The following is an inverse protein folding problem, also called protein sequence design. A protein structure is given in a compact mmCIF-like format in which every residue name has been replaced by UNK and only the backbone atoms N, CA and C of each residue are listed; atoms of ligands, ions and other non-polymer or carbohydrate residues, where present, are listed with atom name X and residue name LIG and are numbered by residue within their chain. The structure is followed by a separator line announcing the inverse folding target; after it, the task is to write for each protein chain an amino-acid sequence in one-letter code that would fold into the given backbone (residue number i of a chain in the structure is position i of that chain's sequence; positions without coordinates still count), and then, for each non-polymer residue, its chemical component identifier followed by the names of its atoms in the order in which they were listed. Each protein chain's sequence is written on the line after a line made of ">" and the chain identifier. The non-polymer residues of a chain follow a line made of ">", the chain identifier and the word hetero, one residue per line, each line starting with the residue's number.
data_IF_922518755841
#
_entry.id   IF_922518755841
#
_cell.length_a   1.000
_cell.length_b   1.000
_cell.length_c   1.000
_cell.angle_alpha   90.00
_cell.angle_beta   90.00
_cell.angle_gamma   90.00
#
_symmetry.space_group_name_H-M   'P 1'
#
loop_
_entity.id
_entity.type
_entity.pdbx_description
1 polymer ?
#
# COMPACT_ATOMS: atom_id res chain seq x y z
N UNK A 1 -0.58 -1.65 15.36
CA UNK A 1 -0.08 -1.81 13.86
C UNK A 1 0.46 -0.75 13.58
N UNK A 2 1.92 -0.68 13.89
CA UNK A 2 2.71 0.29 13.49
C UNK A 2 2.32 1.13 11.89
N UNK A 3 2.00 0.25 10.77
CA UNK A 3 1.03 0.96 9.47
C UNK A 3 0.25 0.09 9.36
N UNK A 4 -1.13 0.41 8.56
CA UNK A 4 -2.00 -0.55 8.41
C UNK A 4 -1.74 -0.43 6.51
N UNK A 5 -0.82 0.71 6.03
CA UNK A 5 -0.80 0.60 4.57
C UNK A 5 0.41 0.45 3.68
N UNK A 6 0.39 -0.78 3.11
CA UNK A 6 2.13 -1.03 3.01
C UNK A 6 2.09 -0.64 0.93
N UNK A 7 3.55 -0.46 0.80
CA UNK A 7 3.36 -0.20 -0.51
C UNK A 7 5.04 -0.89 -0.94
N UNK A 8 5.12 -1.76 -2.68
CA UNK A 8 6.49 -2.25 -3.05
C UNK A 8 7.30 -0.64 -2.98
N UNK A 9 8.51 -1.35 -2.56
CA UNK A 9 9.48 -0.43 -2.79
C UNK A 9 10.52 -0.60 -3.63
N UNK A 10 10.83 0.54 -4.45
CA UNK A 10 11.46 0.58 -6.00
C UNK A 10 12.24 -0.58 -5.83
N UNK A 11 12.98 -0.80 -6.39
CA UNK A 11 14.55 -1.84 -6.35
C UNK A 11 15.77 -0.66 -7.03
N UNK A 12 16.46 -1.16 -6.89
CA UNK A 12 17.84 -0.15 -7.21
C UNK A 12 17.93 -0.23 -8.62
N UNK A 13 18.08 0.94 -8.76
CA UNK A 13 17.72 1.31 -10.59
C UNK A 13 16.62 2.30 -11.15
N UNK A 14 15.27 1.24 -10.25
CA UNK A 14 14.03 1.72 -10.56
C UNK A 14 13.78 3.28 -9.62
N UNK A 15 13.06 4.15 -10.65
CA UNK A 15 12.46 5.40 -10.29
C UNK A 15 10.57 5.18 -9.69
N UNK A 16 10.36 5.55 -8.85
CA UNK A 16 8.73 5.10 -8.07
C UNK A 16 8.28 6.69 -8.85
N UNK A 17 7.32 6.55 -9.28
CA UNK A 17 6.31 7.69 -9.68
C UNK A 17 6.00 8.32 -8.18
N UNK A 18 6.62 9.55 -7.68
CA UNK A 18 5.35 10.35 -6.71
C UNK A 18 3.95 10.45 -6.62
N UNK A 19 3.66 10.40 -7.90
CA UNK A 19 2.43 10.83 -7.55
C UNK A 19 1.25 9.76 -7.69
N UNK A 20 1.76 8.05 -7.76
CA UNK A 20 0.83 7.45 -7.33
C UNK A 20 0.61 7.27 -5.61
N UNK A 21 1.95 7.72 -5.17
CA UNK A 21 1.47 7.11 -3.31
C UNK A 21 0.97 8.89 -3.10
N UNK A 22 1.17 9.77 -3.62
CA UNK A 22 -0.02 11.14 -3.36
C UNK A 22 -1.05 11.43 -3.82
N UNK A 23 -1.46 10.18 -4.92
CA UNK A 23 -3.23 10.25 -4.43
C UNK A 23 -3.92 8.91 -4.06
N UNK A 24 -2.47 8.00 -4.03
CA UNK A 24 -3.25 6.97 -3.06
C UNK A 24 -3.31 7.36 -1.23
N UNK A 25 -2.65 8.25 -0.54
CA UNK A 25 -2.48 8.90 0.76
C UNK A 25 -3.46 9.82 0.37
N UNK A 26 -4.04 11.01 -0.45
CA UNK A 26 -4.98 11.87 -0.54
C UNK A 26 -6.54 10.74 -0.18
N UNK A 27 -6.76 9.38 -0.90
CA UNK A 27 -8.07 9.16 -0.79
C UNK A 27 -8.02 8.23 0.81
N UNK A 28 -6.91 8.12 0.93
CA UNK A 28 -6.74 7.43 2.37
C UNK A 28 -7.01 8.70 3.69
N UNK A 29 -6.15 9.58 3.06
CA UNK A 29 -6.71 10.72 4.53
C UNK A 29 -8.15 11.51 3.82
N UNK A 30 -9.15 11.18 3.03
CA UNK A 30 -10.28 11.91 3.30
C UNK A 30 -11.17 10.83 3.82
N UNK A 31 -10.88 9.17 4.34
CA UNK A 31 -11.18 8.58 4.70
C UNK A 31 -10.58 8.66 6.41
N UNK A 32 -9.60 8.58 6.31
CA UNK A 32 -9.13 7.94 7.64
C UNK A 32 -7.79 8.92 7.54
N UNK A 33 -7.94 10.64 8.29
CA UNK A 33 -6.85 11.49 8.22
C UNK A 33 -5.98 11.10 9.28
N UNK A 34 -5.76 10.24 10.20
CA UNK A 34 -5.02 9.93 11.51
C UNK A 34 -3.78 8.57 10.99
N UNK A 35 -4.26 8.41 9.82
CA UNK A 35 -3.63 6.91 8.95
C UNK A 35 -1.97 7.25 9.10
N UNK A 36 -1.35 6.24 10.00
CA UNK A 36 0.36 6.16 9.78
C UNK A 36 0.69 6.54 8.37
N UNK A 37 2.41 7.14 8.38
CA UNK A 37 2.60 7.39 6.69
C UNK A 37 2.74 5.47 6.49
N UNK A 38 2.35 5.55 4.98
CA UNK A 38 2.49 3.99 4.31
C UNK A 38 3.76 3.66 4.23
N UNK A 39 3.82 2.45 4.46
CA UNK A 39 5.40 1.63 4.49
C UNK A 39 5.63 0.99 3.74
N UNK A 40 7.10 1.60 2.93
CA UNK A 40 7.61 0.56 1.90
C UNK A 40 8.44 -0.55 2.31
N UNK A 41 7.99 -1.51 1.74
CA UNK A 41 8.24 -3.12 2.06
C UNK A 41 9.38 -3.83 0.61
N UNK A 42 10.22 -4.13 0.96
CA UNK A 42 11.16 -4.94 -0.04
C UNK A 42 10.16 -5.92 -1.21
N UNK A 43 10.68 -5.81 -2.44
CA UNK A 43 9.52 -7.12 -3.42
C UNK A 43 9.54 -8.37 -2.43
N UNK A 44 10.01 -9.25 -2.43
CA UNK A 44 10.25 -10.50 -2.06
C UNK A 44 8.87 -10.55 -0.68
N UNK A 45 9.36 -9.64 0.20
CA UNK A 45 8.49 -9.29 1.66
C UNK A 45 6.80 -8.90 1.32
N UNK A 46 6.96 -7.94 0.35
CA UNK A 46 5.63 -7.73 -0.62
C UNK A 46 4.39 -9.00 -0.99
N UNK A 47 5.22 -9.89 -1.11
CA UNK A 47 4.63 -11.17 -2.31
C UNK A 47 4.30 -12.17 -1.08
N UNK A 48 5.35 -12.29 -0.09
CA UNK A 48 5.28 -13.27 1.32
C UNK A 48 3.87 -12.74 1.72
N UNK A 49 3.35 -11.36 1.84
CA UNK A 49 2.64 -10.46 2.10
C UNK A 49 1.11 -10.72 1.62
N UNK A 50 1.43 -10.88 0.36
CA UNK A 50 0.34 -10.79 -0.48
C UNK A 50 -0.24 -12.28 -0.61
N UNK A 51 0.12 -12.72 -0.10
CA UNK A 51 0.19 -14.54 -0.44
C UNK A 51 -1.02 -14.75 0.88
N UNK A 52 -0.39 -14.47 2.12
CA UNK A 52 -0.81 -14.36 3.34
C UNK A 52 -2.24 -13.38 3.48
N UNK A 53 -2.72 -12.70 2.23
CA UNK A 53 -3.80 -11.53 2.59
C UNK A 53 -5.14 -12.64 2.15
N UNK A 54 -6.25 -11.66 2.70
CA UNK A 54 -7.18 -12.26 2.99
C UNK A 54 -7.71 -12.33 1.54
N UNK A 55 -7.59 -11.38 0.62
CA UNK A 55 -8.05 -11.47 -0.60
C UNK A 55 -7.28 -10.29 -1.74
N UNK A 56 -6.95 -10.99 -2.67
CA UNK A 56 -6.55 -9.73 -4.04
C UNK A 56 -7.35 -9.25 -4.78
N UNK A 57 -7.46 -8.04 -4.95
CA UNK A 57 -7.93 -7.46 -6.07
C UNK A 57 -7.14 -7.26 -6.68
N UNK A 58 -8.04 -7.66 -8.03
CA UNK A 58 -6.58 -7.52 -9.53
C UNK A 58 -7.63 -6.62 -10.33
N UNK A 59 -6.88 -5.37 -10.08
CA UNK A 59 -7.44 -4.12 -11.54
C UNK A 59 -6.62 -3.88 -12.31
N UNK A 60 -7.32 -3.24 -13.86
CA UNK A 60 -6.65 -3.05 -14.72
C UNK A 60 -5.25 -1.82 -14.45
N UNK A 61 -5.16 -1.49 -13.32
CA UNK A 61 -3.48 -0.25 -12.85
C UNK A 61 -2.48 -1.05 -14.08
N UNK A 62 -2.07 0.26 -14.31
CA UNK A 62 -0.92 -0.09 -15.44
C UNK A 62 -0.20 0.75 -15.11
N UNK A 63 0.32 1.38 -13.64
CA UNK A 63 0.97 2.51 -13.33
C UNK A 63 1.93 1.34 -12.30
N UNK A 64 3.12 1.54 -12.54
CA UNK A 64 4.44 0.88 -11.96
C UNK A 64 4.40 1.07 -10.16
N UNK A 65 4.40 -0.07 -9.84
CA UNK A 65 4.57 0.41 -8.32
C UNK A 65 3.24 1.05 -7.40
N UNK A 66 2.04 0.66 -8.66
CA UNK A 66 0.83 0.72 -7.94
C UNK A 66 0.24 -0.14 -6.56
N UNK A 67 0.74 -1.14 -6.08
CA UNK A 67 0.77 -2.17 -5.73
C UNK A 67 0.52 -2.07 -4.30
N UNK A 68 -0.57 -2.08 -3.25
CA UNK A 68 -0.83 -1.76 -2.39
C UNK A 68 -1.51 -3.10 -1.38
N UNK A 69 -0.88 -2.94 -0.23
CA UNK A 69 -1.84 -3.72 0.95
C UNK A 69 -2.45 -3.05 1.67
N UNK A 70 -3.21 -3.45 2.12
CA UNK A 70 -4.77 -2.78 3.40
C UNK A 70 -4.80 -3.66 4.49
N UNK A 71 -4.55 -3.35 5.79
CA UNK A 71 -4.73 -4.15 6.59
C UNK A 71 -6.16 -3.44 7.60
N UNK A 72 -6.96 -4.30 7.60
CA UNK A 72 -8.28 -3.71 8.25
C UNK A 72 -8.23 -3.29 9.92
N UNK A 73 -8.48 -2.44 10.02
CA UNK A 73 -8.84 -2.26 11.34
C UNK A 73 -10.12 -2.63 12.54
N UNK A 74 -10.26 -2.50 13.32
CA UNK A 74 -11.59 -2.32 13.71
C UNK A 74 -12.30 -1.09 14.15
N UNK A 75 -13.92 -1.52 14.17
CA UNK A 75 -14.80 -0.66 14.31
C UNK A 75 -15.26 -0.26 15.75
N UNK A 76 -14.92 0.95 16.33
CA UNK A 76 -14.93 0.82 18.13
C UNK A 76 -16.84 0.65 17.86
N UNK A 77 -17.47 -0.07 19.18
CA UNK A 77 -18.48 -0.07 19.48
C UNK A 77 -19.36 1.16 20.22
#
# INVERSE_FOLDING_TARGET
>A
VDSPVFMMAAVEGDTLDPAVETAYRAAIDQHAPGTPPIQRVERFAFYDQAQQAFAVVMTGETTKYGNIILKKGVTPC
#
